data_IF_133932437829
#
_entry.id   IF_133932437829
#
_cell.length_a   1.000
_cell.length_b   1.000
_cell.length_c   1.000
_cell.angle_alpha   90.00
_cell.angle_beta   90.00
_cell.angle_gamma   90.00
#
_symmetry.space_group_name_H-M   'P 1'
#
loop_
_entity.id
_entity.type
_entity.pdbx_description
1 polymer ?
#
# COMPACT_ATOMS: atom_id res chain seq x y z
N UNK A 1 -67.41 17.96 -13.00
CA UNK A 1 -67.91 17.32 -12.45
C UNK A 1 -66.79 16.57 -11.55
N UNK A 2 -67.05 16.08 -10.22
CA UNK A 2 -65.98 15.15 -9.75
C UNK A 2 -66.23 13.80 -9.33
N UNK A 3 -65.37 12.96 -9.43
CA UNK A 3 -65.26 11.34 -9.69
C UNK A 3 -64.85 10.85 -8.72
N UNK A 4 -64.75 9.93 -8.51
CA UNK A 4 -63.73 8.73 -7.02
C UNK A 4 -63.13 7.80 -8.25
N UNK A 5 -62.00 7.63 -8.61
CA UNK A 5 -61.60 6.68 -9.07
C UNK A 5 -60.17 5.97 -8.50
N UNK A 6 -60.39 4.84 -8.58
CA UNK A 6 -59.38 3.55 -8.17
C UNK A 6 -58.35 3.75 -9.84
N UNK A 7 -57.56 3.62 -8.62
CA UNK A 7 -56.24 3.64 -9.82
C UNK A 7 -54.91 2.06 -9.33
N UNK A 8 -55.01 2.05 -10.12
CA UNK A 8 -53.30 0.20 -9.55
C UNK A 8 -52.23 0.99 -10.58
N UNK A 9 -51.37 0.25 -10.21
CA UNK A 9 -49.82 0.63 -10.30
C UNK A 9 -49.27 -0.74 -10.07
N UNK A 10 -48.37 -1.75 -11.46
CA UNK A 10 -48.17 -2.40 -11.26
C UNK A 10 -46.56 -2.33 -12.45
N UNK A 11 -45.93 -3.46 -11.55
CA UNK A 11 -44.51 -4.13 -12.68
C UNK A 11 -45.17 -5.37 -13.44
N UNK A 12 -44.69 -5.00 -15.31
CA UNK A 12 -45.01 -5.98 -15.89
C UNK A 12 -43.70 -6.43 -16.56
N UNK A 13 -43.61 -7.67 -17.05
CA UNK A 13 -42.04 -8.14 -18.08
C UNK A 13 -42.27 -7.14 -19.49
N UNK A 14 -41.32 -6.70 -19.92
CA UNK A 14 -41.48 -5.88 -20.80
C UNK A 14 -41.12 -6.49 -22.23
N UNK A 15 -41.22 -7.45 -22.15
CA UNK A 15 -41.26 -8.72 -23.29
C UNK A 15 -42.50 -9.48 -23.01
N UNK A 16 -43.20 -10.53 -21.89
CA UNK A 16 -44.12 -10.85 -21.83
C UNK A 16 -45.52 -10.34 -21.44
N UNK A 17 -45.10 -9.06 -21.43
CA UNK A 17 -46.42 -8.50 -20.70
C UNK A 17 -46.84 -8.83 -18.97
N UNK A 18 -46.48 -9.81 -19.16
CA UNK A 18 -47.36 -10.56 -17.84
C UNK A 18 -46.90 -9.90 -16.82
N UNK A 19 -47.76 -9.69 -15.48
CA UNK A 19 -47.41 -9.02 -14.55
C UNK A 19 -46.22 -9.65 -13.66
N UNK A 20 -45.10 -8.92 -12.66
CA UNK A 20 -43.76 -9.48 -12.09
C UNK A 20 -44.48 -9.77 -11.05
N UNK A 21 -43.69 -11.06 -10.78
CA UNK A 21 -44.43 -12.18 -9.37
C UNK A 21 -43.14 -11.51 -8.91
N UNK A 22 -43.18 -11.79 -7.17
CA UNK A 22 -42.29 -11.34 -6.05
C UNK A 22 -41.90 -12.69 -5.76
N UNK A 23 -40.48 -12.72 -5.91
CA UNK A 23 -40.02 -14.48 -5.69
C UNK A 23 -38.54 -14.46 -4.59
N UNK A 24 -38.19 -13.29 -4.29
CA UNK A 24 -37.86 -12.96 -3.11
C UNK A 24 -38.06 -13.90 -1.75
N UNK A 25 -37.35 -14.07 -1.30
CA UNK A 25 -37.27 -14.78 -0.19
C UNK A 25 -37.07 -13.67 1.17
N UNK A 26 -38.26 -13.26 2.13
CA UNK A 26 -38.18 -12.56 3.15
C UNK A 26 -38.54 -12.98 4.24
N UNK A 27 -38.29 -12.53 5.86
CA UNK A 27 -39.15 -13.00 7.13
C UNK A 27 -39.93 -12.33 7.37
N UNK A 28 -39.74 -10.85 6.52
CA UNK A 28 -41.51 -10.25 7.35
C UNK A 28 -42.59 -10.64 5.91
N UNK A 29 -43.60 -10.78 6.20
CA UNK A 29 -44.46 -11.21 4.89
C UNK A 29 -45.17 -9.90 4.50
N UNK A 30 -44.61 -8.69 4.92
CA UNK A 30 -45.09 -7.01 4.73
C UNK A 30 -44.22 -6.72 3.38
N UNK A 31 -42.93 -7.38 3.61
CA UNK A 31 -41.60 -7.18 2.47
C UNK A 31 -42.18 -8.30 1.22
N UNK A 32 -43.10 -8.90 1.15
CA UNK A 32 -42.94 -10.03 0.37
C UNK A 32 -43.93 -9.39 -1.11
N UNK A 33 -43.28 -8.84 -1.64
CA UNK A 33 -44.11 -7.62 -2.76
C UNK A 33 -43.43 -6.99 -3.56
N UNK A 34 -43.42 -7.21 -4.96
CA UNK A 34 -42.62 -6.45 -5.94
C UNK A 34 -42.67 -4.57 -5.61
N UNK A 35 -43.38 -4.27 -4.88
CA UNK A 35 -43.49 -2.90 -5.05
C UNK A 35 -44.16 -2.31 -3.44
N UNK A 36 -43.37 -1.53 -3.34
CA UNK A 36 -43.63 -1.11 -1.64
C UNK A 36 -43.38 0.31 -1.70
N UNK A 37 -44.51 0.88 -0.32
CA UNK A 37 -44.19 2.22 -0.40
C UNK A 37 -43.87 2.37 1.04
N UNK A 38 -43.25 3.65 1.21
CA UNK A 38 -42.24 4.26 2.26
C UNK A 38 -42.80 3.60 3.52
N UNK A 39 -43.71 3.77 3.88
CA UNK A 39 -44.61 3.45 5.42
C UNK A 39 -45.01 2.18 5.44
N UNK A 40 -44.91 1.15 4.66
CA UNK A 40 -44.93 0.18 4.74
C UNK A 40 -43.37 -0.87 5.06
N UNK A 41 -42.29 0.27 4.61
CA UNK A 41 -41.19 -0.35 5.10
C UNK A 41 -39.99 0.57 6.12
N UNK A 42 -40.82 1.55 6.86
CA UNK A 42 -40.43 2.33 7.89
C UNK A 42 -40.83 2.24 8.61
N UNK A 43 -40.24 1.79 10.00
CA UNK A 43 -40.72 1.39 11.17
C UNK A 43 -41.35 2.72 12.07
N UNK A 44 -41.01 3.93 12.00
CA UNK A 44 -41.74 5.02 12.52
C UNK A 44 -42.80 5.14 11.44
N UNK A 45 -42.77 5.28 10.89
CA UNK A 45 -44.08 5.38 9.85
C UNK A 45 -45.23 4.53 10.36
N UNK A 46 -45.05 3.21 10.36
CA UNK A 46 -45.73 1.56 11.27
C UNK A 46 -45.85 2.02 12.52
N UNK A 47 -45.44 2.93 13.39
CA UNK A 47 -45.86 3.29 14.48
C UNK A 47 -46.37 4.61 14.43
N UNK A 48 -46.86 5.30 13.43
CA UNK A 48 -47.29 6.52 13.18
C UNK A 48 -46.57 7.67 13.94
N UNK A 49 -45.29 7.45 13.90
CA UNK A 49 -44.52 8.76 14.41
C UNK A 49 -44.01 9.39 13.67
N UNK A 50 -43.42 10.51 13.51
CA UNK A 50 -43.29 11.44 12.20
C UNK A 50 -41.67 11.19 11.74
N UNK A 51 -41.86 11.17 10.82
CA UNK A 51 -40.47 10.63 9.33
C UNK A 51 -39.86 11.47 8.61
N UNK A 52 -38.85 11.65 9.00
CA UNK A 52 -38.29 12.83 7.49
C UNK A 52 -38.14 12.40 6.06
N UNK A 53 -38.26 10.81 6.11
CA UNK A 53 -37.74 10.07 4.81
C UNK A 53 -39.94 10.68 4.42
N UNK A 54 -40.52 10.28 4.69
CA UNK A 54 -42.20 10.03 4.61
C UNK A 54 -42.06 11.94 3.50
N UNK A 55 -41.65 12.81 4.14
CA UNK A 55 -41.72 14.15 3.63
C UNK A 55 -41.33 13.97 1.98
N UNK A 56 -40.16 13.25 1.67
CA UNK A 56 -39.53 13.06 0.58
C UNK A 56 -39.87 12.12 -0.61
N UNK A 57 -40.37 11.09 0.49
CA UNK A 57 -41.12 9.86 -0.45
C UNK A 57 -42.31 9.23 0.33
N UNK A 58 -43.52 10.42 0.31
CA UNK A 58 -44.76 9.99 0.93
C UNK A 58 -45.70 8.90 -0.13
N UNK A 59 -46.30 7.96 0.54
CA UNK A 59 -46.58 6.76 0.25
C UNK A 59 -48.05 7.25 -0.77
N UNK A 60 -48.87 8.26 -0.76
CA UNK A 60 -50.10 8.95 -1.04
C UNK A 60 -48.74 9.68 -2.07
N UNK A 61 -50.24 9.37 -3.51
CA UNK A 61 -49.51 10.57 -4.53
C UNK A 61 -49.65 12.30 -4.14
N UNK A 62 -48.08 12.61 -4.83
CA UNK A 62 -47.91 13.87 -5.05
C UNK A 62 -48.90 14.95 -5.70
N UNK A 63 -49.95 15.75 -5.53
CA UNK A 63 -50.06 16.61 -6.78
C UNK A 63 -49.37 17.66 -7.20
N UNK A 64 -48.81 18.14 -8.55
CA UNK A 64 -47.91 19.27 -9.15
C UNK A 64 -48.65 19.77 -10.52
N UNK A 65 -48.84 20.87 -10.01
CA UNK A 65 -49.51 22.07 -11.01
C UNK A 65 -51.06 21.28 -11.20
N UNK A 66 -51.59 20.92 -10.42
CA UNK A 66 -52.97 20.46 -10.68
C UNK A 66 -53.36 19.21 -11.59
N UNK A 67 -52.32 18.93 -12.36
CA UNK A 67 -52.78 18.18 -13.48
C UNK A 67 -51.95 16.64 -13.29
N UNK A 68 -50.89 16.87 -12.56
CA UNK A 68 -49.60 15.92 -12.44
C UNK A 68 -50.01 15.12 -11.62
N UNK A 69 -49.72 13.98 -10.98
CA UNK A 69 -49.26 13.28 -9.78
C UNK A 69 -47.94 12.14 -9.97
N UNK A 70 -47.15 12.05 -8.83
CA UNK A 70 -46.04 11.94 -8.69
C UNK A 70 -45.81 10.50 -7.49
N UNK A 71 -46.04 9.91 -7.88
CA UNK A 71 -45.50 8.13 -7.23
C UNK A 71 -44.54 8.05 -6.93
N UNK A 72 -44.55 7.41 -5.08
CA UNK A 72 -42.64 6.88 -4.98
C UNK A 72 -42.68 5.41 -4.23
N UNK A 73 -42.07 4.67 -5.04
CA UNK A 73 -42.51 3.43 -4.82
C UNK A 73 -40.81 2.62 -4.38
N UNK A 74 -40.88 1.78 -3.97
CA UNK A 74 -39.42 0.98 -4.17
C UNK A 74 -39.63 -0.37 -4.84
N UNK A 75 -39.14 -0.60 -5.92
CA UNK A 75 -39.22 -2.42 -6.48
C UNK A 75 -38.35 -3.40 -4.95
N UNK A 76 -38.62 -4.21 -4.98
CA UNK A 76 -37.72 -4.93 -4.18
C UNK A 76 -37.75 -6.70 -4.78
N UNK A 77 -37.88 -6.54 -6.08
CA UNK A 77 -37.44 -7.61 -6.71
C UNK A 77 -37.03 -7.03 -8.29
N UNK A 78 -35.73 -8.27 -8.05
CA UNK A 78 -34.82 -7.79 -9.11
C UNK A 78 -34.93 -8.47 -10.61
N UNK A 79 -34.37 -7.63 -11.72
CA UNK A 79 -34.59 -8.17 -12.87
C UNK A 79 -34.15 -9.27 -13.34
N UNK A 80 -32.55 -9.33 -12.66
CA UNK A 80 -32.25 -11.07 -12.81
C UNK A 80 -32.35 -11.88 -11.50
N UNK A 81 -32.57 -12.90 -11.22
CA UNK A 81 -32.63 -14.18 -10.35
C UNK A 81 -31.47 -14.32 -9.75
N UNK A 82 -30.73 -14.86 -10.48
CA UNK A 82 -29.04 -15.64 -10.01
C UNK A 82 -27.80 -14.39 -10.14
N UNK A 83 -26.97 -14.77 -9.51
CA UNK A 83 -25.64 -14.26 -9.91
C UNK A 83 -24.91 -14.96 -10.60
N UNK A 84 -24.24 -14.06 -11.44
CA UNK A 84 -23.25 -14.24 -12.21
C UNK A 84 -23.45 -13.16 -13.75
N UNK A 85 -22.86 -13.20 -15.02
CA UNK A 85 -22.89 -12.70 -16.09
C UNK A 85 -24.43 -12.56 -16.82
N UNK A 86 -25.35 -11.62 -16.87
CA UNK A 86 -26.35 -11.28 -17.48
C UNK A 86 -26.10 -12.04 -18.85
N UNK A 87 -26.70 -13.12 -19.38
CA UNK A 87 -27.21 -13.57 -20.58
C UNK A 87 -28.66 -13.36 -21.13
N UNK A 88 -29.23 -13.85 -20.49
CA UNK A 88 -31.03 -13.60 -20.78
C UNK A 88 -31.25 -12.04 -19.87
N UNK A 89 -31.52 -10.93 -20.39
CA UNK A 89 -31.65 -9.73 -19.49
C UNK A 89 -33.15 -9.34 -19.75
N UNK A 90 -34.12 -10.03 -18.76
CA UNK A 90 -34.89 -9.71 -18.08
C UNK A 90 -35.00 -7.78 -18.10
N UNK A 91 -36.59 -6.91 -18.36
CA UNK A 91 -36.74 -5.70 -17.67
C UNK A 91 -38.05 -5.60 -17.42
N UNK A 92 -38.55 -4.69 -16.72
CA UNK A 92 -40.07 -4.50 -15.93
C UNK A 92 -40.13 -3.02 -16.74
N UNK A 93 -41.50 -3.14 -17.10
CA UNK A 93 -42.27 -1.99 -17.49
C UNK A 93 -43.22 -1.25 -16.31
N UNK A 94 -43.48 -0.13 -15.74
CA UNK A 94 -44.81 0.37 -14.85
C UNK A 94 -45.78 0.21 -15.80
N UNK A 95 -46.88 -0.44 -15.50
CA UNK A 95 -48.49 -0.19 -16.30
C UNK A 95 -48.98 0.50 -15.02
N UNK A 96 -50.04 1.24 -15.66
CA UNK A 96 -50.96 1.61 -14.93
C UNK A 96 -52.15 1.30 -15.49
N UNK A 97 -53.50 1.05 -14.54
CA UNK A 97 -54.65 0.84 -15.05
C UNK A 97 -55.66 1.14 -14.01
N UNK A 98 -57.33 1.36 -14.70
CA UNK A 98 -58.17 1.15 -13.49
C UNK A 98 -58.78 -0.05 -13.08
N UNK A 99 -58.57 -0.77 -13.41
CA UNK A 99 -58.43 -2.55 -12.67
C UNK A 99 -57.29 -2.99 -12.46
N UNK A 100 -57.28 -4.06 -11.38
CA UNK A 100 -56.53 -4.99 -10.85
C UNK A 100 -55.80 -5.75 -12.19
N UNK A 101 -56.64 -6.20 -13.29
CA UNK A 101 -55.70 -6.68 -14.35
C UNK A 101 -54.77 -6.25 -15.16
N UNK A 102 -53.47 -6.60 -15.82
CA UNK A 102 -52.85 -6.62 -16.51
C UNK A 102 -52.89 -6.70 -17.98
N UNK A 103 -53.71 -7.75 -18.16
CA UNK A 103 -54.17 -8.51 -19.42
C UNK A 103 -55.40 -7.66 -19.71
N UNK A 104 -55.83 -6.64 -19.62
CA UNK A 104 -56.81 -5.52 -20.44
C UNK A 104 -56.35 -3.99 -20.22
N UNK A 105 -57.41 -3.14 -20.80
CA UNK A 105 -57.02 -1.96 -21.33
C UNK A 105 -55.99 -1.30 -20.01
N UNK A 106 -55.04 -1.20 -20.30
CA UNK A 106 -54.02 -0.05 -19.48
C UNK A 106 -53.73 1.33 -19.61
N UNK A 107 -53.86 2.04 -18.73
CA UNK A 107 -54.02 3.68 -19.05
C UNK A 107 -52.61 3.91 -19.29
N UNK A 108 -51.87 3.33 -19.31
CA UNK A 108 -50.08 3.50 -19.77
C UNK A 108 -49.09 2.57 -19.47
N UNK A 109 -48.08 2.62 -20.10
CA UNK A 109 -47.17 1.79 -20.15
C UNK A 109 -45.95 2.87 -20.11
N UNK A 110 -44.36 2.57 -19.44
CA UNK A 110 -43.48 3.23 -19.06
C UNK A 110 -42.98 2.82 -20.28
N UNK A 111 -41.32 3.28 -20.19
CA UNK A 111 -39.98 2.72 -20.38
C UNK A 111 -39.85 1.00 -20.14
N UNK A 112 -38.63 1.05 -20.49
CA UNK A 112 -37.81 -0.56 -19.90
C UNK A 112 -37.07 0.21 -18.61
N UNK A 113 -37.38 -0.34 -17.14
CA UNK A 113 -36.61 -0.38 -16.36
C UNK A 113 -35.83 -1.69 -16.19
N UNK A 114 -34.57 -1.49 -15.41
CA UNK A 114 -33.57 -2.73 -15.13
C UNK A 114 -33.04 -2.62 -13.27
N UNK A 115 -34.10 -3.30 -12.94
CA UNK A 115 -34.17 -3.26 -11.44
C UNK A 115 -32.88 -4.40 -10.90
N UNK A 116 -31.83 -3.73 -9.99
CA UNK A 116 -30.63 -4.51 -9.86
C UNK A 116 -29.94 -3.91 -8.43
N UNK A 117 -29.28 -5.24 -7.88
CA UNK A 117 -29.02 -5.08 -6.56
C UNK A 117 -27.54 -4.82 -6.65
N UNK A 118 -27.07 -3.63 -7.48
CA UNK A 118 -25.50 -3.28 -7.93
C UNK A 118 -25.05 -2.13 -7.92
N UNK A 119 -24.05 -1.97 -6.99
CA UNK A 119 -23.92 -0.51 -6.72
C UNK A 119 -22.36 0.13 -8.10
N UNK A 120 -22.33 -1.17 -8.15
CA UNK A 120 -21.11 -0.76 -9.29
C UNK A 120 -21.93 -0.62 -11.08
N UNK A 121 -23.18 -0.56 -11.12
CA UNK A 121 -23.93 -0.51 -12.54
C UNK A 121 -23.62 0.38 -13.18
N UNK A 122 -23.32 0.67 -14.32
CA UNK A 122 -22.91 1.91 -15.09
C UNK A 122 -21.66 2.09 -15.06
N UNK A 123 -20.84 1.63 -13.92
CA UNK A 123 -19.20 1.88 -13.98
C UNK A 123 -18.80 1.14 -14.52
N UNK A 124 -17.56 1.69 -15.51
CA UNK A 124 -16.39 0.81 -16.01
C UNK A 124 -15.42 0.04 -14.94
N UNK A 125 -15.26 -1.70 -15.67
CA UNK A 125 -13.92 -2.51 -14.64
C UNK A 125 -13.04 -1.32 -14.17
N UNK A 126 -12.50 -0.93 -13.15
CA UNK A 126 -11.29 -0.56 -12.65
C UNK A 126 -10.52 -1.66 -13.15
N UNK A 127 -9.32 -1.46 -13.76
CA UNK A 127 -7.69 -2.54 -14.17
C UNK A 127 -7.67 -2.49 -12.21
N UNK A 128 -7.40 -3.87 -12.08
CA UNK A 128 -6.90 -4.62 -10.73
C UNK A 128 -5.56 -4.06 -11.21
N UNK A 129 -4.83 -3.50 -11.73
CA UNK A 129 -3.26 -3.14 -11.80
C UNK A 129 -2.68 -2.64 -10.49
N UNK A 130 -1.94 -2.82 -9.55
CA UNK A 130 -1.33 -2.20 -8.58
C UNK A 130 -0.11 -0.77 -9.26
N UNK A 131 -0.27 -1.15 -10.25
CA UNK A 131 1.25 -0.09 -10.72
C UNK A 131 0.21 1.26 -11.40
N UNK A 132 -1.22 1.13 -11.38
CA UNK A 132 -0.99 2.43 -12.15
C UNK A 132 -1.69 3.51 -11.22
N UNK A 133 -1.47 3.13 -9.65
CA UNK A 133 -1.82 3.83 -8.59
C UNK A 133 -0.71 4.59 -8.09
N UNK A 134 0.88 3.73 -8.22
CA UNK A 134 2.04 4.27 -7.88
C UNK A 134 2.92 3.32 -8.36
N UNK A 135 4.30 3.58 -9.02
CA UNK A 135 5.40 2.77 -9.31
C UNK A 135 6.23 2.25 -8.48
N UNK A 136 6.78 0.94 -8.64
CA UNK A 136 7.92 -0.19 -7.64
C UNK A 136 9.10 0.74 -7.82
N UNK A 137 9.75 0.98 -6.96
CA UNK A 137 11.12 1.91 -6.83
C UNK A 137 12.21 0.58 -5.84
N UNK A 138 13.46 0.78 -6.01
CA UNK A 138 14.47 0.12 -5.53
C UNK A 138 15.03 1.99 -5.05
N UNK A 139 15.52 1.46 -3.45
CA UNK A 139 15.99 2.27 -2.82
C UNK A 139 17.59 1.60 -2.55
N UNK A 140 17.64 0.54 -1.75
CA UNK A 140 18.35 -0.36 -1.31
C UNK A 140 18.49 -1.65 -1.42
N UNK A 141 19.49 -2.55 -1.42
CA UNK A 141 19.76 -4.05 -1.40
C UNK A 141 20.71 -4.63 -0.16
N UNK A 142 20.33 -5.06 0.33
CA UNK A 142 21.17 -6.11 1.69
C UNK A 142 20.70 -7.29 1.35
N UNK A 143 21.91 -8.40 1.67
CA UNK A 143 23.34 -7.69 1.30
C UNK A 143 23.70 -6.80 -0.14
N UNK A 144 24.22 -6.11 -0.47
CA UNK A 144 24.50 -5.99 -1.72
C UNK A 144 25.92 -6.44 -2.88
N UNK A 145 26.03 -7.99 -2.05
CA UNK A 145 27.12 -8.78 -2.42
C UNK A 145 26.73 -10.27 -2.13
N UNK A 146 27.82 -11.00 -3.12
CA UNK A 146 27.10 -12.49 -2.73
C UNK A 146 28.31 -13.32 -4.03
N UNK A 147 28.29 -14.58 -3.57
CA UNK A 147 28.58 -15.71 -4.39
C UNK A 147 28.20 -16.07 -5.98
N UNK A 148 29.20 -15.93 -7.15
CA UNK A 148 28.61 -16.82 -7.80
C UNK A 148 28.00 -17.84 -8.47
N UNK A 149 27.83 -18.38 -7.20
CA UNK A 149 27.12 -19.93 -6.87
C UNK A 149 25.48 -19.80 -6.74
N UNK A 150 25.07 -18.15 -6.52
CA UNK A 150 23.83 -17.94 -6.05
C UNK A 150 23.39 -18.89 -4.59
N UNK A 151 22.14 -18.60 -4.36
CA UNK A 151 21.30 -19.05 -3.52
C UNK A 151 22.05 -18.17 -1.75
N UNK A 152 21.80 -16.67 -2.10
CA UNK A 152 22.10 -15.86 -1.29
C UNK A 152 20.74 -14.93 -0.85
N UNK A 153 20.13 -15.17 0.56
CA UNK A 153 19.16 -14.03 0.85
C UNK A 153 19.59 -13.05 0.75
N UNK A 154 18.42 -12.23 -0.18
CA UNK A 154 18.90 -11.03 -0.08
C UNK A 154 17.48 -10.70 0.25
N UNK A 155 17.37 -8.92 1.04
CA UNK A 155 16.33 -8.17 1.15
C UNK A 155 16.25 -7.20 0.19
N UNK A 156 15.90 -6.79 -0.51
CA UNK A 156 15.01 -5.31 -1.69
C UNK A 156 14.63 -3.97 -0.55
N UNK A 157 14.67 -3.32 -0.23
CA UNK A 157 14.11 -2.13 0.54
C UNK A 157 14.38 -1.22 -0.87
N UNK A 158 13.02 -0.55 -0.40
CA UNK A 158 12.44 0.44 -1.37
C UNK A 158 10.37 0.68 -0.95
N UNK A 159 9.64 1.24 -2.22
CA UNK A 159 8.69 1.51 -1.84
C UNK A 159 7.47 0.64 -3.10
N UNK A 160 6.33 1.04 -2.72
CA UNK A 160 5.37 0.56 -3.69
C UNK A 160 5.26 -1.49 -4.25
N UNK A 161 6.04 -1.90 -3.26
CA UNK A 161 6.04 -3.91 -3.96
C UNK A 161 4.48 -3.93 -3.02
N UNK A 162 4.58 -4.93 -4.05
CA UNK A 162 2.79 -5.85 -4.07
C UNK A 162 3.27 -7.09 -4.26
N UNK A 163 2.11 -8.03 -4.12
CA UNK A 163 2.46 -9.08 -4.23
C UNK A 163 2.54 -9.90 -5.50
N UNK A 164 3.24 -11.10 -6.04
CA UNK A 164 3.46 -11.27 -7.55
C UNK A 164 4.70 -10.51 -8.04
N UNK A 165 5.21 -9.40 -7.72
CA UNK A 165 6.36 -8.62 -8.49
C UNK A 165 7.29 -9.52 -8.44
N UNK A 166 8.01 -9.20 -9.37
CA UNK A 166 9.52 -10.00 -9.81
C UNK A 166 10.73 -9.00 -9.60
N UNK A 167 11.62 -10.01 -9.72
CA UNK A 167 12.93 -9.48 -9.15
C UNK A 167 13.39 -9.57 -10.25
N UNK A 168 14.60 -8.76 -10.97
CA UNK A 168 15.83 -9.59 -12.42
C UNK A 168 16.59 -8.63 -12.21
N UNK A 169 17.73 -10.23 -12.12
CA UNK A 169 19.30 -10.11 -11.62
C UNK A 169 20.10 -9.71 -12.90
N UNK A 170 20.19 -8.33 -13.71
CA UNK A 170 20.56 -8.44 -15.03
C UNK A 170 19.65 -8.93 -16.09
N UNK A 171 19.56 -10.19 -16.47
CA UNK A 171 18.59 -10.87 -17.18
C UNK A 171 17.79 -11.92 -16.73
N UNK A 172 18.36 -12.30 -15.51
CA UNK A 172 17.32 -13.53 -14.74
C UNK A 172 16.73 -12.92 -14.00
N UNK A 173 15.30 -13.35 -14.35
CA UNK A 173 14.20 -13.49 -13.30
C UNK A 173 14.40 -14.09 -12.02
N UNK A 174 13.91 -13.76 -11.02
CA UNK A 174 14.03 -14.20 -9.73
C UNK A 174 12.29 -14.22 -9.53
N UNK A 175 11.95 -14.87 -8.48
CA UNK A 175 10.87 -15.23 -7.79
C UNK A 175 10.72 -14.21 -6.51
N UNK A 176 10.49 -13.26 -6.03
CA UNK A 176 9.93 -12.39 -5.01
C UNK A 176 9.16 -12.76 -3.97
N UNK A 177 9.28 -12.55 -2.55
CA UNK A 177 8.56 -12.83 -1.35
C UNK A 177 8.11 -11.43 -0.67
N UNK A 178 6.76 -10.85 -0.98
CA UNK A 178 6.54 -9.81 -0.19
C UNK A 178 6.44 -9.83 1.66
N UNK A 179 7.17 -9.30 2.18
CA UNK A 179 7.68 -8.87 3.53
C UNK A 179 6.56 -7.87 3.92
N UNK A 180 6.63 -6.13 2.94
CA UNK A 180 5.94 -5.08 3.09
C UNK A 180 6.20 -4.75 1.76
N UNK A 181 4.73 -3.52 1.85
CA UNK A 181 5.20 -2.30 0.59
C UNK A 181 6.50 -1.79 0.34
N UNK A 182 7.16 -1.61 1.25
CA UNK A 182 8.69 -1.55 1.25
C UNK A 182 9.75 -2.37 1.65
N UNK A 183 9.90 -3.56 1.41
CA UNK A 183 10.44 -5.11 1.47
C UNK A 183 10.22 -6.18 0.77
N UNK A 184 11.09 -6.99 -0.28
CA UNK A 184 10.82 -8.31 -0.73
C UNK A 184 11.96 -8.88 -0.34
N UNK A 185 12.24 -9.92 -0.43
CA UNK A 185 13.07 -11.15 -0.10
C UNK A 185 12.73 -11.87 -1.30
N UNK A 186 14.64 -12.27 -1.69
CA UNK A 186 14.66 -12.69 -2.87
C UNK A 186 15.93 -13.99 -2.57
N UNK A 187 15.91 -14.72 -3.60
CA UNK A 187 17.38 -15.88 -3.36
C UNK A 187 18.10 -15.38 -4.94
N UNK A 188 19.26 -15.06 -4.31
CA UNK A 188 20.00 -14.67 -5.75
C UNK A 188 20.91 -15.96 -6.68
N UNK A 189 20.02 -15.65 -8.23
CA UNK A 189 20.37 -16.55 -9.20
C UNK A 189 21.59 -17.28 -9.53
N UNK A 190 22.27 -18.11 -9.89
CA UNK A 190 24.05 -18.78 -9.97
C UNK A 190 24.25 -17.70 -11.18
N UNK A 191 25.20 -17.47 -11.27
CA UNK A 191 26.16 -16.60 -12.31
C UNK A 191 27.09 -16.93 -12.93
N UNK A 192 27.71 -17.46 -13.86
CA UNK A 192 29.07 -17.38 -14.24
C UNK A 192 29.93 -16.49 -14.24
N UNK A 193 29.78 -15.57 -14.43
CA UNK A 193 30.03 -14.22 -14.62
C UNK A 193 30.30 -13.32 -13.29
N UNK A 194 31.68 -13.17 -12.76
CA UNK A 194 31.39 -11.88 -11.59
C UNK A 194 31.39 -10.68 -11.99
N UNK A 195 31.40 -10.04 -11.00
CA UNK A 195 31.31 -8.36 -11.27
C UNK A 195 29.59 -7.78 -11.31
N UNK A 196 29.92 -6.87 -11.23
CA UNK A 196 28.37 -5.75 -11.17
C UNK A 196 27.47 -6.16 -12.02
N UNK A 197 25.97 -6.28 -11.30
CA UNK A 197 24.77 -6.69 -11.38
C UNK A 197 23.75 -5.20 -11.88
N UNK A 198 22.86 -5.25 -12.15
CA UNK A 198 21.93 -4.17 -12.22
C UNK A 198 20.82 -4.93 -11.83
N UNK A 199 19.98 -4.40 -10.79
CA UNK A 199 18.90 -5.36 -10.19
C UNK A 199 17.66 -4.20 -10.24
N UNK A 200 16.34 -4.90 -11.29
CA UNK A 200 15.58 -4.00 -11.99
C UNK A 200 14.10 -5.24 -11.41
N UNK A 201 12.57 -4.41 -11.36
CA UNK A 201 11.63 -4.68 -11.04
C UNK A 201 10.81 -5.39 -12.55
N UNK A 202 9.92 -6.19 -12.26
CA UNK A 202 8.77 -7.03 -13.32
C UNK A 202 8.03 -7.30 -12.96
N UNK A 203 6.68 -6.74 -13.45
CA UNK A 203 5.19 -7.17 -13.63
C UNK A 203 4.17 -7.27 -14.84
N UNK A 204 3.95 -8.49 -14.93
CA UNK A 204 3.12 -8.42 -16.63
C UNK A 204 3.79 -8.26 -17.56
N UNK A 205 5.26 -8.55 -17.95
CA UNK A 205 5.77 -8.30 -18.93
C UNK A 205 6.27 -6.55 -18.77
N UNK A 206 5.67 -6.01 -17.95
CA UNK A 206 6.51 -4.11 -17.55
C UNK A 206 7.40 -4.42 -16.59
N UNK A 207 8.54 -3.87 -16.89
CA UNK A 207 9.89 -3.21 -16.12
C UNK A 207 9.91 -2.24 -15.84
N UNK A 208 10.48 -2.11 -14.21
CA UNK A 208 10.23 -0.94 -13.77
C UNK A 208 12.36 -0.26 -13.09
N UNK A 209 12.32 0.39 -12.69
CA UNK A 209 13.84 1.03 -12.17
C UNK A 209 15.03 0.86 -13.34
N UNK A 210 14.78 0.78 -14.65
CA UNK A 210 15.88 0.91 -15.70
C UNK A 210 16.16 2.10 -15.41
N UNK A 211 16.13 3.34 -15.22
CA UNK A 211 17.05 4.71 -15.06
C UNK A 211 17.56 4.78 -13.59
N UNK A 212 17.08 3.99 -12.32
CA UNK A 212 17.30 3.89 -11.24
C UNK A 212 18.21 2.12 -10.69
N UNK A 213 18.56 1.84 -11.85
CA UNK A 213 18.91 0.31 -10.90
C UNK A 213 19.10 0.24 -9.80
N UNK A 214 19.04 -0.98 -8.86
CA UNK A 214 19.36 -1.65 -7.53
C UNK A 214 20.91 -2.05 -8.24
N UNK A 215 22.00 -2.16 -7.22
CA UNK A 215 23.40 -3.05 -7.59
C UNK A 215 23.34 -4.05 -6.91
N UNK A 216 24.12 -5.31 -7.59
CA UNK A 216 24.38 -6.24 -6.57
C UNK A 216 25.58 -6.93 -7.12
N UNK A 217 26.29 -7.27 -6.57
CA UNK A 217 28.15 -7.62 -6.54
C UNK A 217 28.18 -9.17 -6.46
N UNK A 218 28.49 -9.88 -7.67
CA UNK A 218 28.71 -11.07 -7.60
C UNK A 218 30.55 -11.75 -7.43
N UNK A 219 30.68 -11.95 -6.36
CA UNK A 219 32.43 -12.58 -6.37
C UNK A 219 32.72 -14.07 -6.62
N UNK A 220 33.61 -14.58 -7.51
CA UNK A 220 34.16 -15.72 -7.23
C UNK A 220 34.90 -16.32 -6.29
N UNK A 221 34.74 -17.55 -5.57
CA UNK A 221 35.30 -18.14 -4.88
C UNK A 221 36.51 -18.53 -5.44
N UNK A 222 36.70 -18.92 -6.92
CA UNK A 222 38.10 -18.85 -7.64
C UNK A 222 38.57 -18.22 -8.60
N UNK A 223 38.32 -16.75 -7.98
CA UNK A 223 38.93 -15.87 -8.77
C UNK A 223 40.70 -15.81 -8.30
N UNK A 224 41.76 -15.43 -9.06
CA UNK A 224 42.77 -15.71 -9.07
C UNK A 224 43.86 -15.15 -8.28
N UNK A 225 43.16 -13.93 -7.62
CA UNK A 225 43.60 -13.11 -6.63
C UNK A 225 42.97 -13.78 -5.06
N UNK A 226 41.87 -14.08 -4.97
CA UNK A 226 41.71 -14.77 -3.60
C UNK A 226 42.13 -15.83 -3.40
N UNK A 227 42.35 -17.19 -4.53
CA UNK A 227 42.99 -18.58 -4.75
C UNK A 227 44.92 -18.46 -4.11
N UNK A 228 44.82 -17.06 -4.79
CA UNK A 228 46.28 -17.03 -4.17
C UNK A 228 46.85 -16.86 -3.44
N UNK A 229 45.36 -15.66 -2.56
CA UNK A 229 45.23 -15.10 -0.97
C UNK A 229 45.14 -17.01 0.01
N UNK A 230 44.31 -17.77 -0.47
CA UNK A 230 44.31 -19.17 0.14
C UNK A 230 45.68 -20.16 -0.19
N UNK A 231 45.95 -20.21 -1.29
CA UNK A 231 47.82 -20.92 -1.09
C UNK A 231 48.62 -19.80 -0.36
N UNK A 232 48.74 -18.95 -0.43
CA UNK A 232 49.72 -18.56 1.14
C UNK A 232 49.06 -18.60 2.22
N UNK A 233 48.11 -18.68 2.73
CA UNK A 233 47.47 -18.86 4.18
C UNK A 233 47.53 -20.55 4.22
N UNK A 234 47.57 -21.25 3.36
CA UNK A 234 47.89 -22.88 4.00
C UNK A 234 49.38 -23.18 3.89
N UNK A 235 49.55 -21.90 3.44
CA UNK A 235 51.72 -22.12 3.85
C UNK A 235 51.84 -21.81 5.56
N UNK A 236 50.89 -20.80 6.12
CA UNK A 236 51.09 -20.06 6.60
C UNK A 236 50.50 -20.64 8.21
N UNK A 237 49.31 -21.54 8.28
CA UNK A 237 48.47 -21.86 8.98
C UNK A 237 48.98 -22.84 9.52
N UNK A 238 49.14 -23.16 11.07
CA UNK A 238 49.45 -24.44 11.34
C UNK A 238 48.87 -25.69 11.11
N UNK A 239 49.22 -26.77 11.02
CA UNK A 239 48.49 -27.77 10.71
C UNK A 239 48.70 -28.82 12.19
N UNK A 240 47.30 -29.57 12.12
CA UNK A 240 47.05 -30.41 13.16
C UNK A 240 47.25 -32.11 12.92
N UNK A 241 47.60 -32.89 14.07
CA UNK A 241 47.81 -34.68 13.68
C UNK A 241 46.13 -34.84 13.01
N UNK A 242 46.09 -35.49 12.86
CA UNK A 242 44.58 -35.81 11.87
C UNK A 242 44.36 -34.70 10.66
N UNK A 243 44.53 -33.85 10.06
CA UNK A 243 44.96 -33.18 9.16
C UNK A 243 44.41 -33.60 7.57
N UNK A 244 43.75 -33.35 6.63
CA UNK A 244 44.13 -33.73 5.11
C UNK A 244 45.32 -32.99 4.53
N UNK A 245 45.58 -33.65 3.58
CA UNK A 245 46.63 -32.98 2.59
C UNK A 245 46.23 -31.76 2.27
N UNK A 246 44.99 -31.59 1.72
CA UNK A 246 44.49 -30.39 1.46
C UNK A 246 43.21 -30.11 2.79
N UNK A 247 43.85 -28.99 3.41
CA UNK A 247 42.66 -28.11 4.27
C UNK A 247 41.46 -28.07 3.16
N UNK A 248 40.43 -27.56 3.97
CA UNK A 248 38.82 -27.32 3.34
C UNK A 248 39.29 -25.25 3.56
N UNK A 249 39.17 -24.89 2.73
CA UNK A 249 38.79 -23.47 2.66
C UNK A 249 38.85 -22.64 3.89
N UNK A 250 36.68 -23.32 4.49
CA UNK A 250 36.66 -23.05 5.89
C UNK A 250 37.71 -23.37 7.19
N UNK A 251 38.45 -24.56 7.06
CA UNK A 251 39.48 -24.62 8.03
C UNK A 251 40.39 -23.38 8.00
N UNK A 252 41.15 -23.14 6.66
CA UNK A 252 42.22 -22.32 6.75
C UNK A 252 41.79 -21.16 7.27
N UNK A 253 40.51 -20.39 6.42
CA UNK A 253 39.78 -19.05 7.05
C UNK A 253 40.08 -18.96 8.82
N UNK A 254 38.94 -20.03 9.13
CA UNK A 254 39.08 -19.96 11.13
C UNK A 254 40.47 -20.00 11.71
N UNK A 255 40.95 -20.51 11.09
CA UNK A 255 42.75 -21.15 12.07
C UNK A 255 43.51 -19.51 11.79
N UNK A 256 43.36 -18.93 10.78
CA UNK A 256 43.94 -17.55 10.43
C UNK A 256 43.49 -16.34 11.22
N UNK A 257 42.13 -16.55 11.41
CA UNK A 257 41.21 -15.78 12.33
C UNK A 257 41.75 -15.87 13.82
N UNK A 258 41.81 -17.12 14.29
CA UNK A 258 42.60 -17.64 15.30
C UNK A 258 43.59 -16.90 15.95
N UNK A 259 44.57 -16.90 14.70
CA UNK A 259 45.99 -16.43 14.80
C UNK A 259 45.75 -15.05 14.82
N UNK A 260 45.03 -14.28 13.86
CA UNK A 260 44.84 -12.90 14.11
C UNK A 260 44.72 -12.57 14.95
N UNK A 261 43.31 -12.90 16.19
CA UNK A 261 43.14 -12.11 16.96
C UNK A 261 43.87 -12.80 18.66
N UNK A 262 44.40 -13.67 18.25
CA UNK A 262 45.90 -14.61 19.31
C UNK A 262 47.11 -13.02 18.93
N UNK A 263 47.33 -12.50 18.26
CA UNK A 263 48.15 -11.66 17.80
C UNK A 263 47.70 -10.26 18.61
N UNK A 264 46.67 -9.84 18.53
CA UNK A 264 46.13 -8.90 18.86
C UNK A 264 45.35 -8.81 20.56
N UNK A 265 45.40 -10.41 21.17
CA UNK A 265 45.45 -10.63 22.52
C UNK A 265 46.87 -10.63 23.40
N UNK A 266 47.78 -10.86 23.11
CA UNK A 266 49.27 -10.76 23.73
C UNK A 266 49.46 -9.05 24.21
N UNK A 267 50.06 -9.01 25.15
CA UNK A 267 50.71 -7.40 25.82
C UNK A 267 51.75 -7.48 25.31
N UNK A 268 51.93 -6.24 24.66
CA UNK A 268 53.04 -5.88 23.97
C UNK A 268 54.33 -5.97 24.57
N UNK A 269 55.31 -6.83 24.59
CA UNK A 269 56.82 -6.79 24.81
C UNK A 269 57.56 -5.75 24.36
N UNK A 270 58.27 -4.36 24.88
CA UNK A 270 58.93 -3.30 24.39
C UNK A 270 60.35 -3.53 23.61
N UNK A 271 60.96 -4.89 24.06
CA UNK A 271 61.95 -5.42 22.92
C UNK A 271 62.10 -5.92 21.86
N UNK A 272 60.85 -6.32 21.88
CA UNK A 272 60.58 -6.85 20.28
C UNK A 272 60.78 -5.97 18.85
N UNK A 273 61.16 -6.34 17.51
CA UNK A 273 61.75 -5.94 16.42
C UNK A 273 59.93 -5.18 16.23
N UNK A 274 59.53 -3.91 16.43
CA UNK A 274 58.53 -3.05 15.53
C UNK A 274 58.22 -3.01 14.22
N UNK A 275 57.03 -4.39 14.35
CA UNK A 275 56.36 -4.78 12.75
C UNK A 275 56.03 -3.58 12.28
N UNK A 276 57.11 -2.90 11.31
CA UNK A 276 56.30 -1.46 10.61
C UNK A 276 54.73 -1.55 9.81
N UNK A 277 53.95 -0.40 10.64
CA UNK A 277 52.55 -0.13 10.30
C UNK A 277 52.09 -0.49 8.88
N UNK A 278 51.27 -1.41 8.83
CA UNK A 278 50.71 -1.40 7.80
C UNK A 278 50.42 -0.33 6.62
N UNK A 279 51.28 -0.40 5.71
CA UNK A 279 51.65 0.16 4.44
C UNK A 279 50.54 -0.52 3.39
N UNK A 280 49.01 0.02 3.64
CA UNK A 280 48.47 0.09 2.57
C UNK A 280 49.01 0.44 1.29
N UNK A 281 49.05 -0.03 0.05
CA UNK A 281 49.89 0.27 -1.54
C UNK A 281 49.13 1.53 -1.84
N UNK A 282 49.72 2.83 -1.63
CA UNK A 282 49.57 4.20 -2.03
C UNK A 282 49.58 3.92 -3.86
N UNK A 283 48.34 4.26 -3.74
CA UNK A 283 47.73 4.46 -5.23
C UNK A 283 48.68 5.65 -5.78
N UNK A 284 49.42 6.12 -6.24
CA UNK A 284 50.34 7.45 -6.68
C UNK A 284 49.68 8.29 -8.49
N UNK A 285 48.39 7.88 -8.43
CA UNK A 285 48.52 9.44 -9.23
C UNK A 285 46.79 10.11 -9.26
N UNK A 286 46.71 11.52 -8.85
CA UNK A 286 45.97 12.20 -9.70
C UNK A 286 44.43 12.55 -9.56
N UNK A 287 43.77 13.16 -8.58
CA UNK A 287 42.62 14.18 -9.04
C UNK A 287 41.52 13.16 -8.79
N UNK A 288 40.40 13.25 -7.76
CA UNK A 288 39.45 14.54 -7.86
C UNK A 288 39.11 14.59 -6.59
N UNK A 289 38.01 15.67 -6.55
CA UNK A 289 37.43 16.19 -5.34
C UNK A 289 36.87 15.43 -3.78
N UNK A 290 37.56 14.89 -2.91
CA UNK A 290 36.66 15.27 -1.33
C UNK A 290 35.27 14.76 -1.03
N UNK A 291 35.28 13.92 -0.09
CA UNK A 291 34.21 13.41 1.20
C UNK A 291 35.11 13.61 2.70
N UNK A 292 33.72 14.05 3.45
CA UNK A 292 34.32 13.94 4.81
C UNK A 292 34.13 12.56 5.37
N UNK A 293 35.22 12.07 5.79
CA UNK A 293 35.11 11.54 6.73
C UNK A 293 35.15 11.52 8.67
N UNK A 294 34.47 11.29 9.13
CA UNK A 294 33.83 11.37 10.57
C UNK A 294 35.57 10.48 11.19
N UNK A 295 35.86 10.83 12.23
CA UNK A 295 36.94 9.71 12.72
C UNK A 295 35.55 9.52 14.36
N UNK A 296 35.66 7.93 14.36
CA UNK A 296 34.43 7.20 15.10
C UNK A 296 35.95 6.88 16.75
N UNK A 297 35.81 7.96 17.48
CA UNK A 297 36.19 7.27 19.05
C UNK A 297 35.18 7.07 19.62
N UNK A 298 35.02 5.48 19.62
CA UNK A 298 34.23 4.67 20.89
C UNK A 298 35.46 3.65 21.73
N UNK A 299 35.76 4.41 22.71
CA UNK A 299 36.68 3.77 23.50
C UNK A 299 36.10 3.53 24.66
N UNK A 300 35.20 2.48 25.01
CA UNK A 300 34.98 1.52 26.17
C UNK A 300 35.86 1.19 27.50
N UNK A 301 35.60 1.85 27.98
CA UNK A 301 36.61 2.28 29.92
C UNK A 301 36.09 1.00 30.43
N UNK A 302 36.71 0.11 30.88
CA UNK A 302 36.01 -1.06 31.66
C UNK A 302 36.36 -0.19 32.77
N UNK A 303 35.50 0.11 34.07
CA UNK A 303 36.00 0.95 35.50
C UNK A 303 35.74 -0.74 36.18
N UNK A 304 36.74 -0.62 37.17
CA UNK A 304 36.51 -1.56 38.42
C UNK A 304 35.78 -1.21 39.56
N UNK A 305 35.17 -2.53 40.16
CA UNK A 305 34.13 -1.98 41.79
C UNK A 305 35.10 -1.28 43.08
N UNK A 306 34.95 -0.51 43.42
CA UNK A 306 35.22 -0.11 44.41
C UNK A 306 34.08 1.35 45.91
N UNK A 307 33.49 1.03 46.11
CA UNK A 307 32.95 1.67 47.50
C UNK A 307 32.57 2.75 47.28
N UNK A 308 31.37 3.35 47.20
CA UNK A 308 30.24 4.31 47.77
C UNK A 308 31.02 5.83 48.56
N UNK A 309 30.88 6.80 48.37
CA UNK A 309 30.01 7.76 49.48
C UNK A 309 29.40 8.73 48.95
N UNK A 310 28.50 9.59 49.09
CA UNK A 310 27.22 10.82 49.33
C UNK A 310 28.27 12.04 49.20
N UNK A 311 27.47 13.54 49.07
CA UNK A 311 27.73 14.64 49.48
C UNK A 311 28.62 15.62 48.22
N UNK A 312 28.99 16.79 48.54
CA UNK A 312 27.30 18.13 48.70
C UNK A 312 27.39 19.25 47.37
N UNK A 313 26.91 20.02 47.60
CA UNK A 313 26.77 21.09 46.65
C UNK A 313 27.77 22.39 46.29
N UNK A 314 27.36 23.66 45.45
CA UNK A 314 28.02 24.75 45.50
C UNK A 314 28.83 25.29 44.10
N UNK A 315 27.67 26.31 44.05
CA UNK A 315 28.05 27.38 42.86
C UNK A 315 29.39 28.00 42.20
N UNK A 316 28.72 28.15 40.84
CA UNK A 316 28.85 29.25 39.94
C UNK A 316 30.19 30.44 39.82
N UNK A 317 30.59 30.58 38.72
CA UNK A 317 30.80 32.39 38.15
C UNK A 317 31.06 31.92 36.44
N UNK A 318 30.45 32.66 35.70
CA UNK A 318 30.31 33.85 34.60
C UNK A 318 31.66 33.74 33.48
N UNK A 319 31.89 33.48 32.42
CA UNK A 319 31.23 34.84 31.69
C UNK A 319 31.37 34.39 30.42
N UNK A 320 30.24 35.28 29.44
CA UNK A 320 30.38 35.78 27.49
C UNK A 320 31.40 34.97 26.86
N UNK A 321 31.57 35.37 25.51
CA UNK A 321 29.85 36.06 24.48
C UNK A 321 30.57 35.34 23.11
N UNK A 322 28.62 35.15 22.51
CA UNK A 322 28.93 35.74 21.12
C UNK A 322 30.12 35.68 19.94
N UNK A 323 29.71 34.84 18.89
CA UNK A 323 30.20 35.60 17.49
C UNK A 323 29.14 34.47 16.75
N UNK A 324 28.38 35.36 15.60
CA UNK A 324 27.78 34.97 14.69
C UNK A 324 27.62 35.70 13.19
N UNK A 325 28.03 35.17 11.71
CA UNK A 325 28.41 36.07 10.87
C UNK A 325 27.06 35.97 9.93
N UNK A 326 26.18 37.12 10.35
CA UNK A 326 25.53 37.66 8.74
C UNK A 326 26.35 38.42 8.06
N UNK A 327 25.94 38.57 6.69
CA UNK A 327 25.65 38.47 5.89
C UNK A 327 25.85 39.41 4.58
N UNK A 328 24.76 39.35 3.29
CA UNK A 328 24.36 40.21 2.71
C UNK A 328 23.66 39.79 1.28
N UNK A 329 22.77 40.20 0.79
CA UNK A 329 22.45 41.29 0.77
C UNK A 329 21.48 42.07 -0.49
N UNK A 330 20.19 43.02 0.29
CA UNK A 330 18.81 43.35 -0.67
C UNK A 330 18.96 43.93 -1.52
N UNK A 331 18.11 43.87 -2.74
CA UNK A 331 17.30 44.91 -3.11
C UNK A 331 16.32 43.82 -4.72
N UNK A 332 15.09 44.72 -4.93
CA UNK A 332 14.19 45.45 -4.65
C UNK A 332 13.92 46.22 -5.69
N UNK A 333 12.94 45.97 -6.92
CA UNK A 333 11.81 46.69 -7.17
C UNK A 333 10.57 45.75 -8.25
N UNK A 334 9.71 47.06 -7.45
CA UNK A 334 8.44 45.96 -8.37
C UNK A 334 7.76 47.66 -8.81
N UNK A 335 6.71 47.70 -10.39
CA UNK A 335 5.60 47.94 -9.81
C UNK A 335 4.71 47.09 -10.46
N UNK A 336 4.00 46.38 -10.62
CA UNK A 336 2.36 45.78 -11.05
C UNK A 336 2.41 44.77 -12.80
N UNK A 337 1.26 44.22 -12.73
CA UNK A 337 -0.01 44.36 -12.49
C UNK A 337 -0.75 42.72 -12.82
N UNK A 338 -1.52 42.60 -11.51
CA UNK A 338 -2.57 41.98 -11.63
C UNK A 338 -3.00 40.20 -12.73
N UNK A 339 -4.44 39.74 -11.98
CA UNK A 339 -4.70 38.39 -12.06
C UNK A 339 -3.55 37.06 -11.80
N UNK A 340 -3.99 36.04 -10.84
CA UNK A 340 -5.56 35.77 -10.39
C UNK A 340 -5.64 34.66 -9.56
N UNK A 341 -6.08 34.21 -8.64
CA UNK A 341 -6.26 32.73 -8.43
C UNK A 341 -6.12 32.25 -7.18
N UNK A 342 -7.28 31.97 -6.23
CA UNK A 342 -6.89 31.38 -4.66
C UNK A 342 -6.90 29.85 -4.78
N UNK A 343 -5.78 29.43 -4.13
CA UNK A 343 -5.76 27.88 -3.45
C UNK A 343 -6.02 28.08 -1.77
N UNK A 344 -6.36 27.38 -1.19
CA UNK A 344 -6.51 27.11 0.06
C UNK A 344 -5.76 26.49 1.27
N UNK A 345 -4.62 26.84 1.83
CA UNK A 345 -4.17 26.27 2.49
C UNK A 345 -4.62 25.24 3.48
N UNK A 346 -4.49 24.08 4.14
CA UNK A 346 -4.53 23.17 4.98
C UNK A 346 -3.78 23.37 6.42
N UNK A 347 -4.80 23.06 7.69
CA UNK A 347 -4.16 22.59 8.65
C UNK A 347 -5.07 21.94 9.91
N UNK A 348 -4.10 20.89 10.46
CA UNK A 348 -4.98 20.16 11.72
C UNK A 348 -5.86 19.16 12.02
N UNK A 349 -6.47 18.39 12.89
CA UNK A 349 -5.66 17.68 13.84
C UNK A 349 -6.77 16.73 14.72
N UNK A 350 -6.10 15.47 15.84
CA UNK A 350 -5.85 14.87 15.81
C UNK A 350 -5.75 14.15 16.75
N UNK A 351 -5.48 12.91 16.99
CA UNK A 351 -5.86 11.66 17.77
C UNK A 351 -7.84 11.27 18.03
N UNK A 352 -8.04 10.25 18.57
CA UNK A 352 -7.39 9.00 19.18
C UNK A 352 -8.67 7.91 19.46
N UNK A 353 -7.92 6.49 19.75
CA UNK A 353 -9.00 5.40 20.01
C UNK A 353 -9.13 5.19 21.53
N UNK A 354 -9.33 3.79 21.98
CA UNK A 354 -9.90 2.95 21.44
C UNK A 354 -11.28 1.61 21.91
N UNK A 355 -11.74 0.75 21.06
CA UNK A 355 -12.52 -0.39 21.22
C UNK A 355 -13.88 -0.41 22.86
N UNK A 356 -14.06 -1.34 23.01
CA UNK A 356 -14.34 -2.59 21.77
C UNK A 356 -16.29 -3.36 21.68
N UNK A 357 -16.44 -4.52 21.05
CA UNK A 357 -17.27 -5.17 20.29
C UNK A 357 -18.78 -4.85 21.16
N UNK A 358 -19.28 -4.79 19.93
CA UNK A 358 -20.76 -4.85 20.01
C UNK A 358 -21.32 -5.56 18.70
N UNK A 359 -22.18 -6.22 18.60
CA UNK A 359 -22.78 -7.40 17.06
C UNK A 359 -24.30 -6.31 16.22
N UNK A 360 -24.71 -7.14 15.29
CA UNK A 360 -25.33 -6.42 14.35
C UNK A 360 -25.16 -5.07 13.48
N UNK A 361 -24.99 -4.66 12.53
CA UNK A 361 -26.16 -5.05 11.22
C UNK A 361 -26.10 -4.46 10.78
N UNK A 362 -26.88 -4.57 8.93
CA UNK A 362 -26.78 -3.65 7.99
C UNK A 362 -27.53 -2.27 8.10
N UNK A 363 -26.57 -1.07 7.84
CA UNK A 363 -27.21 -0.11 7.17
C UNK A 363 -26.02 0.97 6.65
N UNK A 364 -26.63 1.97 5.72
CA UNK A 364 -25.85 3.05 5.41
C UNK A 364 -25.19 3.04 3.48
N UNK A 365 -26.19 3.33 2.45
CA UNK A 365 -26.14 3.70 1.41
C UNK A 365 -26.47 5.30 1.68
N UNK A 366 -25.19 5.92 1.12
CA UNK A 366 -25.84 7.25 0.09
C UNK A 366 -25.89 8.31 1.04
N UNK A 367 -24.49 9.41 1.53
CA UNK A 367 -24.75 10.32 1.82
C UNK A 367 -23.98 11.33 0.41
N UNK A 368 -24.41 12.43 0.35
CA UNK A 368 -23.22 13.13 -0.73
C UNK A 368 -23.87 13.43 -2.04
N UNK A 369 -25.24 13.81 -2.40
CA UNK A 369 -25.34 14.90 -3.55
C UNK A 369 -27.14 15.85 -3.75
N UNK A 370 -27.36 16.91 -2.92
CA UNK A 370 -28.02 17.36 -3.37
C UNK A 370 -28.13 18.65 -2.39
N UNK A 371 -27.12 19.82 -2.04
CA UNK A 371 -28.17 21.28 -1.52
C UNK A 371 -27.23 22.41 -2.21
N UNK A 372 -27.55 22.71 -3.35
CA UNK A 372 -27.40 24.49 -3.88
C UNK A 372 -28.66 24.51 -5.12
N UNK A 373 -29.82 24.59 -4.38
CA UNK A 373 -30.28 26.12 -4.90
C UNK A 373 -31.63 26.37 -4.46
N UNK A 374 -32.06 27.60 -3.65
CA UNK A 374 -32.59 28.60 -3.59
C UNK A 374 -33.26 28.59 -2.27
N UNK A 375 -32.12 29.78 -1.72
CA UNK A 375 -32.59 31.06 -0.84
C UNK A 375 -31.74 31.72 -0.50
#
# INVERSE_FOLDING_TARGET
IRQEQDVYIRLIDSVTKQAIVYEGQDKNPEMCRVLLTHEVMCSRCCEKKSCGNRNETPSDPVIIDRFFLKFFMKCNQNCLKNAGNPRDMRRFQVAISTSTAVDGPLLAVSDNMFVHNNSKHGRRARRLDPTEGATPCIKAICPSEGWTTGGTTVILIGDNFFDGLQVVFGTMLVWSELITSHAIRVQTPPRHIPGVVEVTLSYKSKQFCKGAPGRFVYTALTEPTIDYGFQRLMKLVPRHPGDPDRLPKEIILKRAADLAEALYSMPRNPNQLSLSSSRSPAMNNSAMSGFNAYPSQLAVSVGDSGVNTQWDDGYTRSQSSSVSPRGYGSNGSTPHSVNGGYGTSSMNGYHGGPGPLGNMGLDHFLRDEASRIGA
#
